data_IF_327347296597
#
_entry.id   IF_327347296597
#
_cell.length_a   1.000
_cell.length_b   1.000
_cell.length_c   1.000
_cell.angle_alpha   90.00
_cell.angle_beta   90.00
_cell.angle_gamma   90.00
#
_symmetry.space_group_name_H-M   'P 1'
#
loop_
_entity.id
_entity.type
_entity.pdbx_description
1 polymer ?
#
# COMPACT_ATOMS: atom_id res chain seq x y z
N UNK A 1 11.71 -16.97 22.37
CA UNK A 1 12.38 -16.59 20.85
C UNK A 1 13.08 -15.55 21.05
N UNK A 2 14.06 -15.48 19.91
CA UNK A 2 14.86 -14.23 20.06
C UNK A 2 13.82 -13.13 19.17
N UNK A 3 14.00 -11.71 19.69
CA UNK A 3 12.99 -10.75 18.90
C UNK A 3 13.33 -11.14 17.05
N UNK A 4 12.79 -10.78 16.20
CA UNK A 4 12.95 -10.58 14.70
C UNK A 4 14.36 -9.48 14.54
N UNK A 5 15.28 -9.65 13.48
CA UNK A 5 15.86 -8.63 13.22
C UNK A 5 15.27 -7.50 12.64
N UNK A 6 15.66 -6.43 13.14
CA UNK A 6 15.31 -5.15 12.84
C UNK A 6 14.93 -5.20 11.19
N UNK A 7 13.62 -4.56 10.64
CA UNK A 7 13.50 -4.54 9.12
C UNK A 7 12.77 -2.98 8.81
N UNK A 8 13.63 -2.78 7.49
CA UNK A 8 12.93 -1.14 6.96
C UNK A 8 11.97 -1.71 6.07
N UNK A 9 10.97 -1.02 5.53
CA UNK A 9 10.61 -0.37 4.25
C UNK A 9 11.45 -0.53 3.01
N UNK A 10 12.36 -0.10 3.20
CA UNK A 10 13.58 -0.18 2.04
C UNK A 10 13.94 -1.33 1.71
N UNK A 11 14.16 -2.18 2.53
CA UNK A 11 14.62 -3.66 2.89
C UNK A 11 13.84 -4.58 2.03
N UNK A 12 12.21 -4.55 2.33
CA UNK A 12 11.11 -5.05 2.26
C UNK A 12 10.92 -4.74 0.50
N UNK A 13 10.65 -3.66 0.16
CA UNK A 13 10.74 -3.55 -1.11
C UNK A 13 11.61 -4.16 -1.83
N UNK A 14 13.48 -3.96 -1.70
CA UNK A 14 13.81 -4.08 -2.64
C UNK A 14 14.42 -6.04 -2.57
N UNK A 15 14.04 -6.50 -1.35
CA UNK A 15 13.96 -7.72 -1.37
C UNK A 15 13.33 -8.52 -2.65
N UNK A 16 13.87 -9.73 -2.33
CA UNK A 16 13.14 -10.57 -3.84
C UNK A 16 11.74 -11.56 -3.47
N UNK A 17 10.78 -11.19 -4.52
CA UNK A 17 9.23 -11.43 -3.72
C UNK A 17 8.90 -12.72 -4.31
N UNK A 18 8.50 -13.96 -3.51
CA UNK A 18 7.86 -15.02 -4.24
C UNK A 18 6.60 -15.12 -3.89
N UNK A 19 5.97 -16.15 -4.27
CA UNK A 19 4.57 -16.51 -4.33
C UNK A 19 3.68 -15.33 -4.76
N UNK A 20 3.85 -14.05 -5.45
CA UNK A 20 3.03 -13.38 -5.83
C UNK A 20 1.70 -13.50 -6.83
N UNK A 21 0.73 -13.26 -5.52
CA UNK A 21 -0.93 -13.71 -6.47
C UNK A 21 -1.48 -12.28 -6.78
N UNK A 22 -2.07 -12.19 -7.62
CA UNK A 22 -2.69 -10.64 -7.88
C UNK A 22 -3.92 -11.17 -8.29
N UNK A 23 -4.87 -10.41 -7.48
CA UNK A 23 -6.44 -10.99 -7.27
C UNK A 23 -7.08 -10.13 -8.09
N UNK A 24 -8.35 -10.59 -9.10
CA UNK A 24 -9.21 -9.65 -9.97
C UNK A 24 -9.70 -8.19 -8.69
N UNK A 25 -9.69 -7.33 -9.71
CA UNK A 25 -10.57 -5.95 -9.93
C UNK A 25 -11.92 -6.37 -8.92
N UNK A 26 -11.93 -5.43 -8.04
CA UNK A 26 -12.97 -5.47 -7.42
C UNK A 26 -13.92 -3.81 -7.29
N UNK A 27 -14.98 -3.81 -6.66
CA UNK A 27 -16.05 -2.35 -7.25
C UNK A 27 -16.49 -2.25 -5.49
N UNK A 28 -16.55 -1.01 -5.02
CA UNK A 28 -16.89 -0.34 -3.85
C UNK A 28 -15.89 -0.88 -2.78
N UNK A 29 -16.97 -1.35 -1.28
CA UNK A 29 -16.70 -1.28 -0.20
C UNK A 29 -15.10 -2.41 0.13
N UNK A 30 -14.16 -1.99 0.39
CA UNK A 30 -12.78 -3.33 1.08
C UNK A 30 -13.71 -4.61 2.22
N UNK A 31 -14.36 -5.66 1.51
CA UNK A 31 -14.32 -6.57 2.75
C UNK A 31 -13.12 -6.55 3.74
N UNK A 32 -13.64 -6.51 4.97
CA UNK A 32 -12.52 -7.09 6.16
C UNK A 32 -11.71 -8.03 5.93
N UNK A 33 -11.89 -8.94 5.52
CA UNK A 33 -10.99 -10.42 5.38
C UNK A 33 -9.72 -10.27 4.37
N UNK A 34 -10.34 -9.31 3.00
CA UNK A 34 -9.25 -8.81 1.93
C UNK A 34 -8.58 -7.70 2.52
N UNK A 35 -8.61 -7.17 3.36
CA UNK A 35 -7.50 -6.25 4.50
C UNK A 35 -8.15 -6.11 5.43
N UNK A 36 -7.93 -6.26 6.08
CA UNK A 36 -8.43 -6.34 7.67
C UNK A 36 -7.38 -5.71 8.51
N UNK A 37 -8.21 -4.14 8.86
CA UNK A 37 -7.96 -3.16 9.35
C UNK A 37 -8.89 -3.77 10.97
N UNK A 38 -8.58 -3.16 12.06
CA UNK A 38 -9.49 -3.37 13.07
C UNK A 38 -10.10 -2.26 13.76
N UNK A 39 -9.35 -0.72 13.08
CA UNK A 39 -9.73 0.72 13.09
C UNK A 39 -9.64 1.44 12.08
N UNK A 40 -10.10 2.30 11.74
CA UNK A 40 -10.69 3.47 10.67
C UNK A 40 -10.49 2.44 9.88
N UNK A 41 -11.40 1.64 8.93
CA UNK A 41 -11.53 1.30 7.63
C UNK A 41 -11.07 2.08 6.52
N UNK A 42 -10.48 1.68 5.50
CA UNK A 42 -10.63 2.40 4.36
C UNK A 42 -11.31 2.10 3.84
N UNK A 43 -12.15 3.75 3.71
CA UNK A 43 -13.55 4.22 3.14
C UNK A 43 -13.71 4.17 2.03
N UNK A 44 -13.75 2.97 1.14
CA UNK A 44 -13.83 3.25 -0.24
C UNK A 44 -14.86 3.12 -0.95
N UNK A 45 -15.87 4.09 -1.49
CA UNK A 45 -16.84 4.11 -1.55
C UNK A 45 -17.29 4.00 -2.82
N UNK A 46 -18.44 4.25 -3.45
CA UNK A 46 -18.99 4.50 -5.05
C UNK A 46 -17.78 5.48 -5.88
N UNK A 47 -17.76 4.34 -7.29
CA UNK A 47 -16.44 5.26 -8.35
C UNK A 47 -15.12 4.74 -7.78
N UNK A 48 -14.77 3.65 -6.74
CA UNK A 48 -13.75 3.52 -6.88
C UNK A 48 -13.21 1.82 -7.22
N UNK A 49 -12.75 1.55 -7.71
CA UNK A 49 -11.65 0.07 -7.85
C UNK A 49 -10.63 -0.38 -6.70
N UNK A 50 -10.38 -1.89 -6.96
CA UNK A 50 -9.36 -1.92 -6.03
C UNK A 50 -9.40 -3.55 -6.40
N UNK A 51 -8.04 -3.82 -5.60
CA UNK A 51 -7.85 -5.61 -6.21
C UNK A 51 -6.06 -5.59 -4.94
N UNK A 52 -6.24 -6.68 -4.78
CA UNK A 52 -5.13 -6.84 -4.08
C UNK A 52 -4.05 -8.08 -4.58
N UNK A 53 -2.82 -7.72 -4.06
CA UNK A 53 -1.67 -8.07 -4.48
C UNK A 53 -0.97 -8.97 -3.43
N UNK A 54 -0.93 -10.27 -3.04
CA UNK A 54 0.08 -10.81 -1.84
C UNK A 54 1.46 -11.59 -2.78
N UNK A 55 2.28 -11.44 -1.33
CA UNK A 55 3.86 -12.10 -1.76
C UNK A 55 4.44 -12.43 -0.09
N UNK A 56 5.41 -13.13 -0.61
CA UNK A 56 6.46 -13.71 0.41
C UNK A 56 7.54 -12.48 0.68
N UNK A 57 8.06 -11.94 1.41
CA UNK A 57 9.57 -11.77 1.40
C UNK A 57 10.09 -11.83 2.72
N UNK A 58 11.89 -12.16 2.79
CA UNK A 58 12.57 -11.92 4.22
C UNK A 58 11.68 -12.84 5.51
N UNK A 59 10.93 -13.22 5.06
CA UNK A 59 10.31 -14.97 6.49
C UNK A 59 8.25 -14.11 6.88
N UNK A 60 8.40 -12.71 5.68
CA UNK A 60 7.13 -12.22 6.11
C UNK A 60 6.49 -12.48 5.17
N UNK A 61 4.70 -12.77 4.95
CA UNK A 61 3.75 -12.46 4.23
C UNK A 61 3.22 -10.83 4.20
N UNK A 62 3.02 -10.26 2.71
CA UNK A 62 2.35 -8.80 2.47
C UNK A 62 1.20 -8.98 1.84
N UNK A 63 0.46 -8.03 1.87
CA UNK A 63 -0.51 -7.36 1.24
C UNK A 63 -0.09 -6.38 0.53
N UNK A 64 -0.78 -6.00 -0.63
CA UNK A 64 -0.65 -4.71 -1.47
C UNK A 64 -2.34 -4.61 -1.85
N UNK A 65 -2.38 -3.62 -1.46
CA UNK A 65 -4.25 -2.98 -1.47
C UNK A 65 -3.74 -1.83 -2.50
N UNK A 66 -4.38 -2.19 -4.26
CA UNK A 66 -4.25 -1.35 -4.93
C UNK A 66 -5.55 -0.84 -5.42
N UNK A 67 -5.85 0.66 -4.85
CA UNK A 67 -7.03 1.60 -5.58
C UNK A 67 -7.03 2.57 -6.15
N UNK A 68 -8.44 2.55 -7.13
CA UNK A 68 -8.26 3.82 -8.05
C UNK A 68 -9.52 4.30 -7.69
N UNK A 69 -9.63 5.82 -8.60
CA UNK A 69 -11.01 6.28 -8.64
C UNK A 69 -10.97 7.09 -9.59
N UNK A 70 -10.83 6.74 -11.33
CA UNK A 70 -10.92 7.99 -12.01
C UNK A 70 -12.16 9.09 -12.03
N UNK A 71 -12.75 8.65 -11.71
CA UNK A 71 -13.95 10.32 -11.52
C UNK A 71 -13.68 10.76 -10.38
N UNK A 72 -12.66 10.41 -9.39
CA UNK A 72 -12.15 11.46 -7.82
C UNK A 72 -10.77 11.90 -8.46
N UNK A 73 -9.89 11.37 -9.79
CA UNK A 73 -8.78 11.30 -9.65
C UNK A 73 -7.73 10.89 -9.02
N UNK A 74 -8.13 10.12 -7.96
CA UNK A 74 -7.83 9.74 -6.91
C UNK A 74 -6.69 7.81 -6.58
N UNK A 75 -5.40 7.15 -7.02
CA UNK A 75 -4.64 6.55 -6.34
C UNK A 75 -4.10 6.27 -5.33
N UNK A 76 -4.22 5.12 -5.17
CA UNK A 76 -3.53 4.53 -3.76
C UNK A 76 -2.79 3.27 -4.05
N UNK A 77 -2.09 2.58 -3.26
CA UNK A 77 -1.31 1.97 -3.41
C UNK A 77 -0.90 1.73 -1.48
N UNK A 78 -1.25 0.88 -1.18
CA UNK A 78 -0.82 0.45 0.27
C UNK A 78 -0.04 -1.35 0.82
N UNK A 79 1.04 -1.16 0.94
CA UNK A 79 1.87 -2.42 1.85
C UNK A 79 1.27 -2.47 2.76
N UNK A 80 1.32 -3.87 3.10
CA UNK A 80 0.92 -4.08 5.00
C UNK A 80 1.89 -5.54 5.13
N UNK A 81 2.00 -5.38 5.78
CA UNK A 81 2.49 -7.02 6.81
C UNK A 81 1.41 -7.49 7.41
N UNK A 82 0.94 -8.74 6.75
CA UNK A 82 0.80 -9.35 7.34
C UNK A 82 0.63 -9.66 9.37
N UNK A 83 0.26 -10.19 9.90
CA UNK A 83 0.07 -9.87 12.00
C UNK A 83 -0.88 -10.82 12.19
N UNK A 84 -0.83 -12.02 12.64
CA UNK A 84 -2.16 -12.31 12.88
C UNK A 84 -3.33 -12.26 12.28
N UNK A 85 -4.41 -11.82 12.69
CA UNK A 85 -5.47 -11.52 12.28
C UNK A 85 -5.94 -10.19 11.61
N UNK A 86 -4.52 -9.74 11.30
CA UNK A 86 -4.96 -8.13 11.22
C UNK A 86 -3.46 -7.90 10.15
N UNK A 87 -3.70 -6.46 9.44
CA UNK A 87 -2.38 -5.70 8.89
C UNK A 87 -1.38 -5.21 9.76
N UNK A 88 -0.40 -4.92 9.07
CA UNK A 88 0.41 -3.90 9.98
C UNK A 88 0.81 -2.71 8.17
N UNK A 89 0.38 -1.89 8.42
CA UNK A 89 0.15 -0.92 7.14
C UNK A 89 1.65 -0.57 7.15
N UNK A 90 2.59 -0.56 6.39
CA UNK A 90 4.36 0.26 6.67
C UNK A 90 4.65 1.07 5.65
N UNK A 91 3.54 1.01 4.16
CA UNK A 91 3.45 1.90 3.95
C UNK A 91 2.67 2.54 2.50
N UNK A 92 1.97 3.66 2.31
CA UNK A 92 1.35 3.55 1.32
C UNK A 92 1.85 4.74 -0.02
N UNK A 93 1.54 4.54 -0.93
CA UNK A 93 1.49 5.90 -2.48
C UNK A 93 0.27 6.17 -2.42
N UNK A 94 0.43 7.71 -2.57
CA UNK A 94 -1.00 7.93 -3.06
C UNK A 94 -0.69 9.37 -4.61
N UNK A 95 -1.40 9.49 -5.24
CA UNK A 95 -1.55 10.51 -5.83
C UNK A 95 -3.49 11.13 -6.06
N UNK A 96 -3.64 12.00 -5.35
CA UNK A 96 -5.26 12.89 -5.67
C UNK A 96 -4.98 14.54 -6.15
N UNK A 97 -5.70 14.54 -7.00
CA UNK A 97 -5.00 16.31 -7.57
C UNK A 97 -6.29 16.97 -6.97
N UNK A 98 -7.35 16.97 -5.91
CA UNK A 98 -7.57 17.79 -5.02
C UNK A 98 -6.70 18.14 -3.82
N UNK A 99 -5.41 17.29 -3.45
CA UNK A 99 -4.29 17.19 -2.82
C UNK A 99 -2.83 16.77 -2.98
N UNK A 100 -1.91 17.46 -2.97
CA UNK A 100 -0.36 17.31 -3.08
C UNK A 100 -0.20 16.40 -4.16
N UNK A 101 1.05 16.62 -4.91
CA UNK A 101 1.57 15.69 -5.67
C UNK A 101 1.70 14.72 -5.36
N UNK A 102 2.26 12.97 -6.10
CA UNK A 102 2.79 12.33 -5.53
C UNK A 102 3.01 12.26 -4.34
N UNK A 103 2.73 11.04 -3.20
CA UNK A 103 3.92 11.12 -2.10
C UNK A 103 3.27 9.87 -1.44
N UNK A 104 3.81 9.34 -0.52
CA UNK A 104 3.53 8.39 0.33
C UNK A 104 3.70 9.01 1.81
N UNK A 105 3.18 7.82 2.76
CA UNK A 105 3.52 7.76 3.71
C UNK A 105 3.79 6.31 4.02
N UNK A 106 5.02 6.02 5.45
CA UNK A 106 5.67 5.44 5.45
C UNK A 106 6.16 5.46 6.60
N UNK A 107 6.25 4.32 7.33
CA UNK A 107 6.96 3.86 8.47
C UNK A 107 8.50 4.16 8.91
N UNK A 108 9.22 4.57 9.83
CA UNK A 108 10.11 5.18 10.27
C UNK A 108 11.23 3.73 10.75
N UNK A 109 11.83 3.27 10.32
CA UNK A 109 12.71 2.58 11.45
C UNK A 109 12.12 1.06 11.38
N UNK A 110 12.00 0.47 12.56
CA UNK A 110 11.60 -1.25 12.42
C UNK A 110 9.73 -0.82 12.08
N UNK A 111 9.48 -1.92 11.11
CA UNK A 111 8.36 -2.21 11.03
C UNK A 111 7.96 -3.14 11.82
N UNK A 112 8.34 -4.08 12.48
CA UNK A 112 8.11 -4.71 14.07
C UNK A 112 7.11 -3.88 14.98
N UNK A 113 7.54 -2.82 14.73
CA UNK A 113 7.38 -1.96 16.01
C UNK A 113 5.97 -1.11 15.25
N UNK A 114 5.70 -1.24 14.40
CA UNK A 114 4.33 -0.32 13.08
C UNK A 114 3.04 -0.91 14.52
N UNK A 115 2.03 -0.37 14.22
CA UNK A 115 0.89 -0.59 15.51
C UNK A 115 -0.06 -1.73 14.42
N UNK A 116 -0.71 -2.77 14.89
CA UNK A 116 -1.43 -3.38 14.15
C UNK A 116 -2.97 -2.78 13.59
N UNK A 117 -3.73 -2.72 12.53
CA UNK A 117 -4.65 -2.71 12.92
C UNK A 117 -4.92 -1.25 12.11
N UNK A 118 -4.73 -0.86 12.39
CA UNK A 118 -4.34 1.10 11.80
C UNK A 118 -4.06 1.21 10.31
N UNK A 119 -4.84 2.06 9.59
CA UNK A 119 -4.29 2.64 8.54
C UNK A 119 -3.09 3.81 8.41
N UNK A 120 -2.78 4.05 9.10
CA UNK A 120 -1.61 5.30 9.84
C UNK A 120 -1.13 5.12 11.35
N UNK A 121 -0.28 4.28 11.30
CA UNK A 121 0.43 4.39 12.70
C UNK A 121 1.21 6.25 12.90
N UNK A 122 0.57 6.83 13.97
CA UNK A 122 0.52 8.46 14.05
C UNK A 122 2.27 8.59 14.79
N UNK A 123 2.89 7.57 15.10
CA UNK A 123 4.22 7.91 15.99
C UNK A 123 5.22 7.24 15.22
N UNK A 124 4.66 6.37 14.41
CA UNK A 124 6.37 5.74 13.77
C UNK A 124 5.86 6.49 11.94
N UNK A 125 4.49 6.74 11.44
CA UNK A 125 4.53 7.07 10.18
C UNK A 125 4.80 8.51 10.00
N UNK A 126 5.23 8.90 8.88
CA UNK A 126 5.76 9.87 8.46
C UNK A 126 5.43 10.01 6.70
N UNK A 127 4.82 11.23 6.56
CA UNK A 127 4.75 11.48 5.04
C UNK A 127 6.00 11.90 3.77
N UNK A 128 5.94 11.55 3.04
CA UNK A 128 7.21 12.12 2.14
C UNK A 128 6.74 12.42 0.77
N UNK A 129 7.64 13.19 -0.19
CA UNK A 129 7.95 14.21 0.45
C UNK A 129 7.01 15.54 0.86
N UNK A 130 7.76 16.26 1.84
CA UNK A 130 6.98 17.09 2.62
C UNK A 130 6.62 18.30 2.34
N UNK A 131 4.74 18.49 2.16
CA UNK A 131 4.48 19.84 1.25
C UNK A 131 4.63 20.88 1.79
N UNK A 132 4.55 22.08 1.74
CA UNK A 132 4.11 23.22 2.08
C UNK A 132 3.48 23.84 1.10
N UNK A 133 2.96 23.01 0.52
CA UNK A 133 1.35 23.75 -0.47
C UNK A 133 0.73 22.49 -0.92
N UNK A 134 -0.66 22.88 -0.55
CA UNK A 134 -2.01 21.65 -0.60
C UNK A 134 -2.05 21.38 -2.18
N UNK A 135 -1.67 22.04 -2.82
CA UNK A 135 -2.09 22.34 -4.31
C UNK A 135 -1.59 20.90 -5.11
N UNK A 136 -2.05 20.16 -6.11
CA UNK A 136 -1.62 19.17 -6.97
C UNK A 136 -1.41 19.98 -8.17
N UNK A 137 -0.09 19.90 -9.06
CA UNK A 137 0.20 20.39 -10.17
C UNK A 137 0.36 19.60 -11.26
N UNK A 138 0.24 18.00 -10.86
CA UNK A 138 0.65 17.12 -12.17
C UNK A 138 -0.95 16.32 -12.41
N UNK A 139 -1.10 16.46 -13.81
CA UNK A 139 -2.56 15.64 -14.25
C UNK A 139 -2.72 14.37 -13.48
N UNK A 140 -3.96 13.58 -13.48
CA UNK A 140 -4.11 12.65 -13.10
C UNK A 140 -4.68 12.03 -14.07
N UNK A 141 -3.30 10.53 -14.67
CA UNK A 141 -3.23 10.17 -15.65
C UNK A 141 -3.32 8.38 -15.30
N UNK A 142 -3.75 8.10 -14.52
CA UNK A 142 -3.34 6.54 -14.00
C UNK A 142 -5.00 6.03 -14.40
N UNK A 143 -5.06 4.53 -14.77
CA UNK A 143 -6.00 4.58 -15.18
C UNK A 143 -5.93 2.59 -14.34
N UNK A 144 -7.11 1.91 -14.46
CA UNK A 144 -7.26 0.96 -13.80
C UNK A 144 -5.77 0.03 -14.85
N UNK A 145 -5.61 0.02 -16.00
CA UNK A 145 -4.28 -0.83 -16.84
C UNK A 145 -2.95 -0.42 -16.03
N UNK A 146 -3.13 1.33 -16.08
CA UNK A 146 -1.29 1.62 -15.12
C UNK A 146 -1.57 1.19 -13.59
N UNK A 147 -2.29 1.34 -12.66
CA UNK A 147 -2.67 1.65 -11.50
C UNK A 147 -1.96 0.17 -11.02
N UNK A 148 -2.03 -1.34 -11.45
CA UNK A 148 -1.00 -2.59 -11.44
C UNK A 148 0.44 -2.17 -11.71
N UNK A 149 0.85 -1.35 -12.50
CA UNK A 149 2.30 -1.54 -13.23
C UNK A 149 3.06 -0.35 -12.16
N UNK A 150 2.05 0.45 -11.87
CA UNK A 150 2.96 1.58 -10.94
C UNK A 150 3.16 1.28 -9.29
N UNK A 151 2.10 0.20 -8.63
CA UNK A 151 2.02 -0.25 -7.63
C UNK A 151 3.27 -1.39 -7.70
N UNK A 152 3.27 -2.00 -8.92
CA UNK A 152 4.51 -3.05 -9.07
C UNK A 152 5.91 -2.38 -8.91
N UNK A 153 5.71 -0.77 -9.57
CA UNK A 153 6.95 -0.41 -9.61
C UNK A 153 7.07 0.36 -8.59
N UNK A 154 6.45 0.83 -7.58
CA UNK A 154 6.68 1.11 -6.15
C UNK A 154 6.87 -0.16 -5.22
N UNK A 155 6.68 -1.20 -4.97
CA UNK A 155 6.97 -2.17 -4.34
C UNK A 155 7.88 -3.33 -4.99
N UNK A 156 8.03 -3.40 -6.43
CA UNK A 156 8.72 -4.46 -6.96
C UNK A 156 8.17 -5.82 -6.85
N UNK A 157 7.28 -6.05 -7.00
CA UNK A 157 6.73 -7.20 -7.28
C UNK A 157 6.42 -7.45 -8.79
N UNK A 158 6.67 -8.62 -9.16
CA UNK A 158 6.50 -9.13 -10.87
C UNK A 158 4.89 -8.73 -10.94
N UNK A 159 4.39 -8.25 -12.23
CA UNK A 159 2.94 -8.64 -12.16
C UNK A 159 2.93 -10.10 -12.82
N UNK A 160 2.32 -10.82 -12.28
CA UNK A 160 2.14 -13.05 -13.01
C UNK A 160 3.83 -13.47 -12.21
N UNK A 161 4.72 -12.96 -11.82
CA UNK A 161 5.09 -14.30 -10.66
C UNK A 161 6.36 -14.22 -11.31
N UNK A 162 7.22 -13.39 -12.07
CA UNK A 162 8.20 -13.06 -12.90
C UNK A 162 9.11 -11.90 -12.67
N UNK A 163 10.36 -12.17 -12.39
CA UNK A 163 10.87 -11.36 -12.24
C UNK A 163 11.28 -10.88 -13.26
N UNK A 164 11.25 -9.29 -13.59
CA UNK A 164 11.93 -8.05 -14.69
C UNK A 164 13.35 -7.96 -14.43
#
# INVERSE_FOLDING_TARGET
MPDPAPLSVGEIIRANKSDVITGSWETGSIPRAKFPLTRNKLSLGRGWKWRTVTFSALGHEFVVLVAISEEKESYRATLSMKFGKTLKVICFHELHTDHWNWHCHLIRGNVHDTFPGVLRDKNLMSVWPSFSKNECTIPFDVTEDSALTLAAARYRFAKGGGFL
#
